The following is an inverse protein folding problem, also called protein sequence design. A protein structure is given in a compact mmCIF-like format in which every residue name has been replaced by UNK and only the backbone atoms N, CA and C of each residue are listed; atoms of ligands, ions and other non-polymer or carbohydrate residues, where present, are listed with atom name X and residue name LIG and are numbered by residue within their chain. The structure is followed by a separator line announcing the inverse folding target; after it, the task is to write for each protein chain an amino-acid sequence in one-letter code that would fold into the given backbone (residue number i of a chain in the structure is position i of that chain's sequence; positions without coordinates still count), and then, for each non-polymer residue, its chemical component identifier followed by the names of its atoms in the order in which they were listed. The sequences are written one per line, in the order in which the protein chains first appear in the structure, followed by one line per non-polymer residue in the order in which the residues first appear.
data_IF_853828256335
#
_entry.id   IF_853828256335
#
_cell.length_a   1.000
_cell.length_b   1.000
_cell.length_c   1.000
_cell.angle_alpha   90.00
_cell.angle_beta   90.00
_cell.angle_gamma   90.00
#
_symmetry.space_group_name_H-M   'P 1'
#
loop_
_entity.id
_entity.type
_entity.pdbx_description
1 polymer ?
#
# COMPACT_ATOMS: atom_id res chain seq x y z
N UNK A 1 -10.55 -1.82 -13.26
CA UNK A 1 -10.35 -3.36 -13.63
C UNK A 1 -11.44 -4.02 -14.56
N UNK A 2 -11.31 -4.35 -15.05
CA UNK A 2 -12.32 -4.68 -16.52
C UNK A 2 -12.94 -5.87 -15.34
N UNK A 3 -14.61 -5.74 -14.86
CA UNK A 3 -15.09 -6.85 -14.09
C UNK A 3 -15.36 -8.40 -14.79
N UNK A 4 -15.10 -8.87 -16.13
CA UNK A 4 -14.96 -9.96 -16.53
C UNK A 4 -13.75 -10.23 -16.32
N UNK A 5 -12.38 -9.94 -16.76
CA UNK A 5 -11.48 -10.63 -15.98
C UNK A 5 -11.07 -10.52 -14.93
N UNK A 6 -11.70 -9.85 -13.80
CA UNK A 6 -11.62 -10.29 -12.75
C UNK A 6 -12.59 -11.59 -12.15
N UNK A 7 -14.05 -11.49 -12.65
CA UNK A 7 -14.82 -13.02 -12.07
C UNK A 7 -14.14 -14.16 -12.93
N UNK A 8 -13.35 -14.02 -13.97
CA UNK A 8 -12.24 -14.98 -14.18
C UNK A 8 -11.67 -15.66 -13.69
N UNK A 9 -10.25 -14.52 -12.90
CA UNK A 9 -9.66 -14.86 -12.01
C UNK A 9 -10.14 -15.18 -11.01
N UNK A 10 -11.15 -14.76 -10.82
CA UNK A 10 -11.88 -15.24 -9.10
C UNK A 10 -12.05 -16.81 -9.42
N UNK A 11 -12.29 -16.86 -10.59
CA UNK A 11 -13.46 -18.56 -10.47
C UNK A 11 -12.14 -19.49 -11.08
N UNK A 12 -11.21 -18.84 -11.33
CA UNK A 12 -9.79 -20.12 -11.67
C UNK A 12 -9.16 -20.46 -10.41
N UNK A 13 -9.64 -19.25 -9.37
CA UNK A 13 -8.72 -19.65 -7.99
C UNK A 13 -9.74 -20.07 -7.20
N UNK A 14 -10.68 -20.27 -7.33
CA UNK A 14 -11.91 -21.26 -6.30
C UNK A 14 -11.64 -22.69 -7.28
N UNK A 15 -11.67 -22.86 -8.57
CA UNK A 15 -11.52 -23.91 -9.05
C UNK A 15 -10.33 -24.58 -8.51
N UNK A 16 -9.01 -23.90 -8.55
CA UNK A 16 -7.91 -24.56 -8.47
C UNK A 16 -7.98 -25.21 -7.28
N UNK A 17 -8.08 -24.63 -5.98
CA UNK A 17 -8.32 -24.70 -4.33
C UNK A 17 -9.36 -25.64 -4.59
N UNK A 18 -10.27 -25.72 -4.78
CA UNK A 18 -10.97 -26.44 -4.54
C UNK A 18 -10.60 -28.40 -5.23
N UNK A 19 -10.11 -27.84 -6.00
CA UNK A 19 -9.18 -29.42 -6.88
C UNK A 19 -8.01 -30.07 -5.79
N UNK A 20 -7.35 -28.77 -5.53
CA UNK A 20 -6.19 -29.25 -4.29
C UNK A 20 -6.80 -29.44 -3.14
N UNK A 21 -8.22 -29.48 -2.36
CA UNK A 21 -8.70 -30.09 -1.23
C UNK A 21 -9.33 -31.25 -1.53
N UNK A 22 -9.28 -31.87 -3.00
CA UNK A 22 -10.02 -32.90 -3.48
C UNK A 22 -11.31 -33.24 -3.28
N UNK A 23 -12.57 -31.57 -3.45
CA UNK A 23 -13.87 -31.95 -3.26
C UNK A 23 -14.57 -31.52 -4.48
N UNK A 24 -15.35 -32.39 -4.35
CA UNK A 24 -16.44 -32.34 -5.98
C UNK A 24 -16.93 -30.16 -6.45
N UNK A 25 -17.54 -30.31 -6.97
CA UNK A 25 -18.44 -29.28 -6.89
C UNK A 25 -19.62 -29.12 -6.41
N UNK A 26 -20.23 -30.76 -6.22
CA UNK A 26 -21.25 -30.92 -5.66
C UNK A 26 -21.14 -30.75 -4.30
N UNK A 27 -20.02 -31.24 -3.53
CA UNK A 27 -19.74 -30.87 -2.40
C UNK A 27 -19.81 -29.60 -2.06
N UNK A 28 -19.07 -28.40 -2.94
CA UNK A 28 -18.51 -27.27 -2.04
C UNK A 28 -20.14 -26.62 -2.50
N UNK A 29 -20.77 -26.70 -3.21
CA UNK A 29 -22.03 -26.31 -3.21
C UNK A 29 -22.99 -26.51 -2.45
N UNK A 30 -22.91 -27.53 -1.63
CA UNK A 30 -23.29 -27.85 -0.68
C UNK A 30 -22.77 -26.87 0.71
N UNK A 31 -21.99 -27.49 1.09
CA UNK A 31 -21.00 -26.61 1.85
C UNK A 31 -21.64 -24.95 1.75
N UNK A 32 -21.97 -24.07 0.59
CA UNK A 32 -22.06 -23.12 0.64
C UNK A 32 -23.38 -22.74 1.02
N UNK A 33 -24.23 -24.01 0.04
CA UNK A 33 -25.49 -23.22 0.43
C UNK A 33 -25.75 -22.55 -0.64
N UNK A 34 -25.36 -23.16 -2.01
CA UNK A 34 -25.40 -22.76 -3.55
C UNK A 34 -26.24 -23.77 -4.43
N UNK A 35 -26.42 -23.62 -5.32
CA UNK A 35 -26.55 -24.82 -6.79
C UNK A 35 -25.39 -25.06 -6.80
N UNK A 36 -24.95 -26.44 -7.57
CA UNK A 36 -24.11 -27.02 -8.68
C UNK A 36 -23.74 -25.91 -9.80
N UNK A 37 -25.01 -25.71 -10.53
CA UNK A 37 -25.07 -25.10 -11.62
C UNK A 37 -24.08 -23.62 -11.24
N UNK A 38 -24.48 -23.09 -10.28
CA UNK A 38 -23.98 -21.91 -10.20
C UNK A 38 -22.75 -21.94 -9.71
N UNK A 39 -22.20 -22.77 -8.77
CA UNK A 39 -20.72 -23.13 -8.82
C UNK A 39 -19.89 -23.69 -10.05
N UNK A 40 -20.59 -24.18 -10.88
CA UNK A 40 -19.73 -24.50 -12.44
C UNK A 40 -20.03 -22.91 -13.43
N UNK A 41 -21.08 -22.54 -13.32
CA UNK A 41 -20.69 -20.98 -13.85
C UNK A 41 -19.92 -19.90 -12.76
N UNK A 42 -19.94 -19.76 -11.42
CA UNK A 42 -18.52 -18.92 -11.10
C UNK A 42 -17.07 -19.40 -11.46
N UNK A 43 -16.97 -20.63 -10.92
CA UNK A 43 -15.64 -21.20 -11.68
C UNK A 43 -15.25 -21.17 -12.98
N UNK A 44 -16.25 -20.82 -14.00
CA UNK A 44 -15.72 -20.49 -15.41
C UNK A 44 -15.76 -19.31 -15.50
N UNK A 45 -15.88 -17.72 -14.45
CA UNK A 45 -16.12 -16.82 -14.23
C UNK A 45 -17.21 -16.27 -15.26
N UNK A 46 -18.18 -16.77 -15.46
CA UNK A 46 -19.70 -16.78 -15.97
C UNK A 46 -20.76 -15.85 -15.19
N UNK A 47 -20.47 -15.59 -13.85
CA UNK A 47 -21.21 -15.01 -13.19
C UNK A 47 -20.42 -13.49 -12.66
N UNK A 48 -20.60 -12.73 -13.87
CA UNK A 48 -20.14 -10.99 -13.34
C UNK A 48 -21.40 -10.46 -12.93
N UNK A 49 -21.08 -9.82 -11.51
CA UNK A 49 -22.22 -10.00 -10.08
C UNK A 49 -22.48 -10.72 -9.40
N UNK A 50 -21.77 -12.02 -8.91
CA UNK A 50 -21.76 -12.34 -8.17
C UNK A 50 -21.08 -11.45 -6.96
N UNK A 51 -22.25 -11.61 -5.82
CA UNK A 51 -22.84 -11.34 -4.34
C UNK A 51 -21.12 -11.18 -3.93
N UNK A 52 -20.94 -10.44 -2.88
CA UNK A 52 -19.69 -10.82 -1.90
C UNK A 52 -19.74 -11.43 -1.15
N UNK A 53 -20.90 -11.66 -0.48
CA UNK A 53 -21.48 -12.44 1.08
C UNK A 53 -21.20 -13.95 0.22
N UNK A 54 -21.54 -14.34 -0.98
CA UNK A 54 -21.58 -15.40 -1.33
C UNK A 54 -20.14 -16.15 -1.64
N UNK A 55 -19.11 -14.81 -2.27
CA UNK A 55 -17.75 -15.37 -2.19
C UNK A 55 -17.37 -15.14 -1.11
N UNK A 56 -17.51 -14.73 -0.31
CA UNK A 56 -17.26 -14.66 1.35
C UNK A 56 -17.37 -16.09 1.61
N UNK A 57 -18.55 -16.86 1.52
CA UNK A 57 -18.64 -17.94 2.37
C UNK A 57 -17.92 -18.93 1.38
N UNK A 58 -18.24 -19.27 -0.05
CA UNK A 58 -17.10 -20.28 -0.87
C UNK A 58 -15.86 -20.12 -0.45
N UNK A 59 -15.24 -18.59 0.04
CA UNK A 59 -13.29 -18.71 0.31
C UNK A 59 -13.39 -19.48 1.67
N UNK A 60 -14.41 -18.84 2.54
CA UNK A 60 -14.57 -19.48 3.90
C UNK A 60 -14.45 -21.21 4.00
N UNK A 61 -14.94 -21.94 3.18
CA UNK A 61 -15.39 -23.29 2.99
C UNK A 61 -14.37 -23.84 2.09
N UNK A 62 -13.37 -22.86 1.87
CA UNK A 62 -11.88 -23.51 1.04
C UNK A 62 -10.73 -23.04 1.31
N UNK A 63 -11.02 -22.40 2.78
CA UNK A 63 -9.54 -21.66 3.67
C UNK A 63 -8.94 -20.54 3.27
N UNK A 64 -9.88 -20.37 2.33
CA UNK A 64 -9.44 -18.77 1.47
C UNK A 64 -9.77 -17.14 2.01
N UNK A 65 -8.79 -16.58 1.87
CA UNK A 65 -9.42 -15.16 2.50
C UNK A 65 -8.71 -14.04 1.43
N UNK A 66 -9.74 -13.11 1.45
CA UNK A 66 -10.03 -11.93 0.47
C UNK A 66 -9.36 -10.99 1.44
N UNK A 67 -8.47 -9.94 0.98
CA UNK A 67 -7.73 -8.92 1.56
C UNK A 67 -7.77 -7.41 0.69
N UNK A 68 -8.19 -6.10 1.15
CA UNK A 68 -8.41 -5.04 0.43
C UNK A 68 -7.30 -3.95 1.30
N UNK A 69 -6.64 -3.40 -0.20
CA UNK A 69 -5.46 -2.83 0.57
C UNK A 69 -5.48 -1.42 -0.33
N UNK A 70 -5.45 -0.37 0.33
CA UNK A 70 -4.98 0.87 -0.27
C UNK A 70 -3.44 1.32 -0.99
N UNK A 71 -3.25 1.30 -2.01
CA UNK A 71 -1.94 1.91 -2.59
C UNK A 71 -1.46 3.75 -2.40
N UNK A 72 -1.03 3.72 -1.42
CA UNK A 72 -0.82 5.21 -1.23
C UNK A 72 0.09 5.52 -2.43
N UNK A 73 -0.23 6.44 -3.26
CA UNK A 73 0.40 7.64 -4.09
C UNK A 73 1.17 8.59 -3.10
N UNK A 74 2.60 8.13 -2.82
CA UNK A 74 3.71 8.94 -1.92
C UNK A 74 3.27 10.45 -2.70
N UNK A 75 2.45 11.72 -2.08
CA UNK A 75 2.24 12.80 -2.42
C UNK A 75 3.47 13.41 -2.21
N UNK A 76 4.17 12.73 -1.19
CA UNK A 76 5.37 13.78 -0.18
C UNK A 76 6.95 13.64 -0.91
N UNK A 77 6.74 13.32 -2.61
CA UNK A 77 8.12 13.36 -2.77
C UNK A 77 8.12 14.59 -3.73
N UNK A 78 7.08 15.44 -4.22
CA UNK A 78 7.26 16.54 -4.83
C UNK A 78 7.59 17.61 -4.16
N UNK A 79 6.97 17.81 -2.88
CA UNK A 79 7.01 19.12 -1.60
C UNK A 79 8.35 19.42 -1.11
N UNK A 80 9.14 18.25 -0.76
CA UNK A 80 10.05 18.06 0.15
C UNK A 80 11.20 18.42 -1.03
N UNK A 81 11.43 18.58 -2.13
CA UNK A 81 11.99 19.56 -2.97
C UNK A 81 11.63 20.90 -2.86
N UNK A 82 11.38 21.59 -2.74
CA UNK A 82 10.53 22.99 -3.00
C UNK A 82 10.82 23.95 -1.98
N UNK A 83 10.79 23.17 -0.91
CA UNK A 83 11.07 23.49 0.83
C UNK A 83 12.31 23.63 0.99
N UNK A 84 13.15 23.24 0.44
CA UNK A 84 15.06 23.16 0.70
C UNK A 84 15.16 25.05 -0.23
N UNK A 85 15.25 25.76 1.56
CA UNK A 85 16.24 26.99 1.15
C UNK A 85 17.44 26.54 0.33
N UNK A 86 17.60 27.50 -0.80
CA UNK A 86 18.83 27.23 -1.34
C UNK A 86 20.09 27.55 -0.31
N UNK A 87 20.33 26.68 0.31
CA UNK A 87 22.28 26.87 0.54
C UNK A 87 23.02 27.30 0.35
N UNK A 88 23.46 27.42 -1.12
CA UNK A 88 23.91 28.16 -2.08
C UNK A 88 23.47 29.15 -3.24
N UNK A 89 22.42 30.22 -3.15
CA UNK A 89 22.54 31.30 -3.69
C UNK A 89 24.34 31.63 -3.74
N UNK A 90 24.87 31.33 -4.20
CA UNK A 90 26.43 31.46 -4.84
C UNK A 90 26.85 33.08 -4.38
N UNK A 91 25.97 34.08 -4.06
CA UNK A 91 26.57 35.25 -4.11
C UNK A 91 26.55 36.11 -3.20
N UNK A 92 26.32 35.51 -1.88
CA UNK A 92 26.67 36.06 -0.22
C UNK A 92 28.12 35.56 0.35
N UNK A 93 28.63 34.91 -0.40
CA UNK A 93 29.90 34.68 0.62
C UNK A 93 31.47 35.47 0.19
N UNK A 94 31.39 36.95 0.04
CA UNK A 94 32.54 37.95 -0.21
C UNK A 94 32.41 38.43 0.94
N UNK A 95 31.45 38.73 2.17
CA UNK A 95 31.70 40.11 2.62
C UNK A 95 31.21 40.74 4.01
N UNK A 96 32.04 39.18 4.61
CA UNK A 96 31.66 39.42 5.99
C UNK A 96 32.62 38.02 6.84
N UNK A 97 34.12 37.75 6.10
CA UNK A 97 34.75 37.25 7.33
C UNK A 97 35.19 37.92 8.43
N UNK A 98 35.26 39.65 8.26
CA UNK A 98 35.47 40.29 9.20
C UNK A 98 34.42 40.46 10.36
N UNK A 99 33.31 40.34 10.20
CA UNK A 99 32.13 40.43 10.92
C UNK A 99 32.25 39.21 11.79
N UNK A 100 32.55 38.01 11.58
CA UNK A 100 32.48 37.16 11.93
C UNK A 100 33.96 36.47 13.09
N UNK A 101 34.68 37.19 12.81
CA UNK A 101 35.92 37.22 13.62
C UNK A 101 35.82 38.41 14.29
N UNK A 102 35.34 39.54 14.30
CA UNK A 102 35.01 40.87 15.03
C UNK A 102 34.24 40.22 16.60
N UNK A 103 33.15 39.37 15.91
CA UNK A 103 31.72 38.86 16.67
C UNK A 103 32.60 37.95 17.95
N UNK A 104 33.34 37.40 17.41
CA UNK A 104 33.79 35.69 18.04
C UNK A 104 35.55 36.82 19.00
N UNK A 105 36.04 37.22 18.82
CA UNK A 105 36.56 38.22 19.77
C UNK A 105 36.29 39.09 20.93
N UNK A 106 35.06 39.50 20.11
CA UNK A 106 34.05 40.28 21.15
C UNK A 106 33.48 39.30 22.40
N UNK A 107 33.60 38.41 21.99
CA UNK A 107 32.59 36.84 22.37
C UNK A 107 33.69 36.65 23.67
N UNK A 108 34.86 36.25 23.21
CA UNK A 108 35.93 35.58 23.93
C UNK A 108 36.55 36.65 25.29
N UNK A 109 36.38 38.04 25.19
CA UNK A 109 36.90 38.40 25.86
C UNK A 109 36.02 38.96 27.05
N UNK A 110 34.84 38.63 27.12
CA UNK A 110 33.14 38.94 27.84
C UNK A 110 33.17 37.58 28.81
N UNK A 111 34.42 36.45 28.36
CA UNK A 111 34.28 35.37 29.51
C UNK A 111 34.99 35.59 29.90
N UNK A 112 34.91 36.30 31.05
CA UNK A 112 35.72 36.66 32.39
C UNK A 112 35.72 35.46 33.80
N UNK A 113 36.88 34.96 33.29
CA UNK A 113 37.31 33.02 34.31
C UNK A 113 36.73 32.89 35.11
N UNK A 114 37.48 31.48 35.19
CA UNK A 114 36.05 30.02 35.20
C UNK A 114 35.62 30.43 36.86
N UNK A 115 34.84 29.53 37.26
CA UNK A 115 33.85 29.14 38.54
C UNK A 115 34.98 27.82 39.37
N UNK A 116 36.15 28.49 39.98
CA UNK A 116 36.28 27.49 40.54
C UNK A 116 35.88 26.68 41.67
#
# INVERSE_FOLDING_TARGET
MDSEVFAREVGRLIRKRRKALGLTQSMLSQMTGTSRRYLVSLELGESPGVRIDTLCRVFTALGMTISISVEEYDESAEQSERDRPSLLSENRFADDKESYVHAFEHMVENLGRPIA
#
